data_IF_481650275842
#
_entry.id   IF_481650275842
#
_cell.length_a   1.000
_cell.length_b   1.000
_cell.length_c   1.000
_cell.angle_alpha   90.00
_cell.angle_beta   90.00
_cell.angle_gamma   90.00
#
_symmetry.space_group_name_H-M   'P 1'
#
loop_
_entity.id
_entity.type
_entity.pdbx_description
1 polymer ?
#
# COMPACT_ATOMS: atom_id res chain seq x y z
N UNK A 1 8.37 26.24 -5.49
CA UNK A 1 7.45 27.47 -5.11
C UNK A 1 7.50 27.41 -3.49
N UNK A 2 8.19 28.20 -3.10
CA UNK A 2 7.89 28.55 -1.72
C UNK A 2 7.06 29.55 -1.30
N UNK A 3 5.91 29.01 -0.33
CA UNK A 3 4.77 29.89 0.14
C UNK A 3 5.36 30.25 1.62
N UNK A 4 5.59 31.50 1.91
CA UNK A 4 6.35 32.12 3.58
C UNK A 4 5.34 32.37 4.05
N UNK A 5 5.45 31.42 4.91
CA UNK A 5 3.76 32.03 6.25
C UNK A 5 4.22 33.16 6.96
N UNK A 6 3.48 34.23 6.80
CA UNK A 6 3.71 35.51 7.49
C UNK A 6 3.06 35.20 8.81
N UNK A 7 3.25 35.48 9.86
CA UNK A 7 3.29 35.48 11.37
C UNK A 7 3.15 36.89 11.19
N UNK A 8 0.90 37.22 11.40
CA UNK A 8 0.72 38.52 12.11
C UNK A 8 0.41 38.15 13.21
N UNK A 9 1.20 38.46 14.09
CA UNK A 9 0.64 39.10 15.59
C UNK A 9 -0.24 39.73 15.45
N UNK A 10 -1.77 39.43 16.15
CA UNK A 10 -2.99 40.72 16.35
C UNK A 10 -3.64 39.85 17.29
N UNK A 11 -4.19 40.08 18.61
CA UNK A 11 -4.22 39.64 19.54
C UNK A 11 -5.62 40.23 19.04
N UNK A 12 -7.20 38.88 18.62
CA UNK A 12 -8.29 39.05 19.14
C UNK A 12 -8.96 37.80 18.50
N UNK A 13 -8.62 37.08 19.92
CA UNK A 13 -9.35 35.41 20.55
C UNK A 13 -10.47 35.54 20.87
N UNK A 14 -11.34 35.29 19.86
CA UNK A 14 -12.68 35.02 19.40
C UNK A 14 -13.58 34.77 18.20
N UNK A 15 -13.14 34.30 17.18
CA UNK A 15 -12.98 33.60 15.99
C UNK A 15 -12.80 31.99 15.58
N UNK A 16 -13.28 31.30 15.69
CA UNK A 16 -13.17 29.78 15.87
C UNK A 16 -12.68 30.24 14.16
N UNK A 17 -11.05 29.80 13.60
CA UNK A 17 -11.15 29.87 12.30
C UNK A 17 -11.26 28.26 11.97
N UNK A 18 -12.76 28.16 11.61
CA UNK A 18 -13.02 27.29 10.47
C UNK A 18 -12.56 27.07 9.35
N UNK A 19 -10.75 26.86 9.61
CA UNK A 19 -10.30 26.00 8.34
C UNK A 19 -11.20 25.42 7.79
N UNK A 20 -11.85 26.04 6.72
CA UNK A 20 -12.30 24.26 5.31
C UNK A 20 -10.86 24.24 4.68
N UNK A 21 -10.88 23.29 5.50
CA UNK A 21 -10.19 22.48 4.61
C UNK A 21 -10.90 21.39 3.41
N UNK A 22 -10.61 22.24 2.17
CA UNK A 22 -11.26 22.45 0.92
C UNK A 22 -9.93 21.24 0.52
N UNK A 23 -10.07 19.67 0.76
CA UNK A 23 -9.57 18.60 0.39
C UNK A 23 -9.76 18.84 -1.47
N UNK A 24 -8.53 19.50 -2.24
CA UNK A 24 -8.67 19.42 -3.54
C UNK A 24 -9.33 17.48 -3.97
N UNK A 25 -10.29 18.55 -5.25
CA UNK A 25 -10.87 16.82 -5.26
C UNK A 25 -9.99 16.47 -6.06
N UNK A 26 -9.17 15.23 -5.53
CA UNK A 26 -8.17 14.60 -6.42
C UNK A 26 -8.70 14.19 -7.70
N UNK A 27 -8.27 14.30 -8.77
CA UNK A 27 -8.42 13.55 -10.34
C UNK A 27 -7.70 12.52 -10.46
N UNK A 28 -9.03 11.55 -11.10
CA UNK A 28 -8.15 10.09 -11.68
C UNK A 28 -7.09 10.20 -12.21
N UNK A 29 -7.11 11.41 -13.14
CA UNK A 29 -5.45 11.78 -13.79
C UNK A 29 -4.30 11.92 -12.17
N UNK A 30 -4.50 12.59 -11.68
CA UNK A 30 -3.59 12.89 -10.28
C UNK A 30 -3.17 11.63 -9.45
N UNK A 31 -4.16 10.93 -8.91
CA UNK A 31 -4.70 9.74 -8.78
C UNK A 31 -3.30 8.71 -9.31
N UNK A 32 -3.53 8.41 -10.81
CA UNK A 32 -2.57 8.03 -11.66
C UNK A 32 -0.83 8.37 -11.56
N UNK A 33 -1.35 9.66 -11.81
CA UNK A 33 0.39 9.92 -11.33
C UNK A 33 0.86 9.79 -10.00
N UNK A 34 0.40 9.91 -8.65
CA UNK A 34 0.57 9.56 -7.58
C UNK A 34 1.05 8.09 -7.88
N UNK A 35 -0.04 6.97 -8.26
CA UNK A 35 0.74 5.63 -8.53
C UNK A 35 1.80 5.35 -9.43
N UNK A 36 2.19 5.91 -10.16
CA UNK A 36 3.60 5.99 -11.04
C UNK A 36 4.69 6.96 -10.67
N UNK A 37 4.71 8.10 -10.30
CA UNK A 37 5.61 8.92 -10.01
C UNK A 37 5.78 9.08 -8.37
N UNK A 38 5.02 8.94 -7.49
CA UNK A 38 4.72 9.06 -5.96
C UNK A 38 5.77 7.78 -6.05
N UNK A 39 6.38 7.61 -4.96
CA UNK A 39 7.00 6.44 -4.53
C UNK A 39 6.05 5.50 -3.51
N UNK A 40 4.63 5.43 -3.87
CA UNK A 40 3.86 5.14 -2.95
C UNK A 40 3.89 3.34 -2.76
N UNK A 41 4.17 3.16 -1.42
CA UNK A 41 4.55 1.90 -1.52
C UNK A 41 2.85 1.17 -1.22
N UNK A 42 2.86 0.11 -1.80
CA UNK A 42 1.29 -0.39 -1.26
C UNK A 42 1.84 -1.78 -0.41
N UNK A 43 1.09 -1.88 0.63
CA UNK A 43 1.44 -2.85 2.12
C UNK A 43 0.54 -4.19 1.97
N UNK A 44 0.73 -5.12 0.65
CA UNK A 44 -0.55 -6.50 1.10
C UNK A 44 -0.32 -7.65 1.78
N UNK A 45 -0.93 -7.61 3.48
CA UNK A 45 -0.90 -8.62 3.85
C UNK A 45 -1.50 -9.72 3.98
N UNK A 46 -0.97 -10.75 3.58
CA UNK A 46 -1.46 -12.35 2.85
C UNK A 46 -1.05 -13.20 4.01
N UNK A 47 -0.66 -12.86 5.25
CA UNK A 47 0.06 -13.80 6.20
C UNK A 47 -1.24 -15.01 6.90
N UNK A 48 -2.36 -14.90 6.82
CA UNK A 48 -3.44 -15.63 7.46
C UNK A 48 -4.30 -16.48 6.29
N UNK A 49 -4.04 -15.76 4.87
CA UNK A 49 -5.09 -16.22 3.79
C UNK A 49 -4.64 -17.39 3.24
N UNK A 50 -3.12 -18.14 3.84
CA UNK A 50 -2.50 -19.50 3.21
C UNK A 50 -2.69 -20.39 4.24
N UNK A 51 -3.52 -20.53 5.37
CA UNK A 51 -3.92 -21.27 6.46
C UNK A 51 -4.82 -21.91 6.07
N UNK A 52 -5.56 -21.44 5.58
CA UNK A 52 -7.12 -21.83 5.93
C UNK A 52 -7.96 -22.64 4.66
N UNK A 53 -6.59 -23.00 3.51
CA UNK A 53 -6.81 -23.98 2.92
C UNK A 53 -7.80 -23.32 1.79
N UNK A 54 -7.69 -22.27 1.53
CA UNK A 54 -8.59 -21.38 0.45
C UNK A 54 -7.22 -20.50 -0.44
N UNK A 55 -7.09 -21.77 -1.05
CA UNK A 55 -6.09 -21.75 -2.28
C UNK A 55 -6.42 -20.62 -3.81
N UNK A 56 -8.46 -20.59 -3.68
CA UNK A 56 -8.73 -19.90 -4.85
C UNK A 56 -8.57 -18.18 -4.94
N UNK A 57 -7.78 -17.59 -4.30
CA UNK A 57 -7.50 -16.04 -4.37
C UNK A 57 -6.26 -15.69 -4.80
N UNK A 58 -5.12 -16.80 -5.41
CA UNK A 58 -3.72 -16.70 -5.49
C UNK A 58 -3.43 -16.12 -6.98
N UNK A 59 -4.47 -16.62 -7.78
CA UNK A 59 -4.27 -16.28 -9.54
C UNK A 59 -4.84 -15.00 -9.73
N UNK A 60 -6.18 -14.44 -8.89
CA UNK A 60 -6.40 -13.04 -8.71
C UNK A 60 -5.53 -12.04 -8.00
N UNK A 61 -4.78 -12.69 -6.96
CA UNK A 61 -3.60 -11.41 -6.65
C UNK A 61 -2.55 -11.12 -7.36
N UNK A 62 -1.88 -12.27 -8.36
CA UNK A 62 -0.77 -12.43 -9.17
C UNK A 62 -1.44 -11.67 -10.22
N UNK A 63 -2.65 -11.97 -11.09
CA UNK A 63 -3.57 -11.10 -11.79
C UNK A 63 -3.71 -9.48 -11.76
N UNK A 64 -4.17 -8.64 -10.24
CA UNK A 64 -4.07 -8.02 -9.75
C UNK A 64 -2.77 -7.08 -9.68
N UNK A 65 -1.76 -7.46 -9.36
CA UNK A 65 -0.47 -6.86 -8.78
C UNK A 65 0.25 -6.99 -10.49
N UNK A 66 0.08 -7.91 -11.61
CA UNK A 66 1.04 -8.30 -12.74
C UNK A 66 0.41 -6.75 -13.60
N UNK A 67 -0.95 -6.39 -13.21
CA UNK A 67 -1.81 -5.09 -13.59
C UNK A 67 -1.35 -3.81 -13.12
N UNK A 68 -0.78 -3.75 -11.93
CA UNK A 68 -0.05 -2.88 -11.38
C UNK A 68 1.26 -1.70 -11.70
N UNK A 69 0.95 -0.84 -12.11
CA UNK A 69 1.87 0.30 -13.03
C UNK A 69 3.05 0.22 -11.95
N UNK A 70 3.31 0.12 -10.52
CA UNK A 70 4.42 0.04 -9.77
C UNK A 70 4.52 -1.44 -9.12
N UNK A 71 5.02 -1.90 -9.77
CA UNK A 71 5.37 -3.28 -9.08
C UNK A 71 6.32 -3.15 -7.88
N UNK A 72 7.38 -2.98 -8.30
CA UNK A 72 8.50 -2.46 -6.96
C UNK A 72 8.13 -1.75 -5.98
N UNK A 73 7.30 -0.85 -5.65
CA UNK A 73 6.29 -0.65 -4.49
C UNK A 73 5.28 -1.55 -3.87
N UNK A 74 5.20 -2.66 -4.11
CA UNK A 74 4.15 -3.69 -3.76
C UNK A 74 5.10 -4.78 -2.79
N UNK A 75 4.99 -4.35 -1.80
CA UNK A 75 5.04 -5.22 -0.67
C UNK A 75 4.48 -6.29 0.19
N UNK A 76 4.29 -7.51 -0.41
CA UNK A 76 3.29 -8.87 0.31
C UNK A 76 4.08 -9.49 1.49
N UNK A 77 3.17 -9.50 2.64
CA UNK A 77 3.73 -10.23 4.18
C UNK A 77 2.89 -11.46 4.00
N UNK A 78 3.97 -12.70 3.31
CA UNK A 78 3.50 -14.56 3.66
C UNK A 78 3.61 -14.49 4.90
N UNK A 79 2.69 -15.45 5.49
CA UNK A 79 2.85 -16.54 6.75
C UNK A 79 3.62 -17.56 6.91
N UNK A 80 3.25 -18.55 7.34
CA UNK A 80 3.28 -19.88 8.09
C UNK A 80 3.66 -20.83 6.91
N UNK A 81 2.01 -20.36 6.18
CA UNK A 81 1.14 -21.16 4.49
C UNK A 81 2.63 -21.10 3.07
N UNK A 82 3.15 -20.17 3.70
CA UNK A 82 4.15 -20.41 2.76
C UNK A 82 4.87 -21.49 2.73
N UNK A 83 5.38 -22.29 3.27
CA UNK A 83 6.31 -23.02 3.47
C UNK A 83 5.44 -24.51 2.70
N UNK A 84 4.19 -24.33 2.54
CA UNK A 84 3.90 -25.46 1.44
C UNK A 84 4.28 -24.79 0.44
N UNK A 85 3.55 -26.28 -0.77
CA UNK A 85 4.04 -26.27 -2.49
C UNK A 85 3.62 -24.51 -3.24
N UNK A 86 2.38 -24.49 -2.51
CA UNK A 86 1.45 -23.58 -3.40
C UNK A 86 1.73 -22.09 -2.51
N UNK A 87 2.20 -21.51 -1.33
CA UNK A 87 2.85 -20.46 -0.48
C UNK A 87 4.04 -20.52 -1.43
N UNK A 88 5.50 -21.60 -1.39
CA UNK A 88 6.55 -21.43 -2.12
C UNK A 88 5.92 -20.53 -3.64
N UNK A 89 5.37 -21.17 -4.57
CA UNK A 89 5.05 -20.87 -5.60
C UNK A 89 4.34 -19.78 -5.91
N UNK A 90 3.80 -19.40 -4.98
CA UNK A 90 2.83 -17.52 -4.47
C UNK A 90 4.31 -16.52 -4.65
N UNK A 91 5.06 -17.28 -3.70
CA UNK A 91 6.31 -16.68 -3.19
C UNK A 91 7.53 -15.88 -4.39
N UNK A 92 7.33 -17.51 -5.02
CA UNK A 92 8.57 -16.89 -6.37
C UNK A 92 7.71 -16.38 -7.60
N UNK A 93 6.16 -16.47 -7.51
CA UNK A 93 5.55 -15.18 -8.73
C UNK A 93 5.86 -13.84 -8.24
N UNK A 94 5.25 -13.97 -6.94
CA UNK A 94 5.58 -12.52 -6.48
C UNK A 94 6.93 -11.45 -6.68
N UNK A 95 7.94 -12.06 -6.44
CA UNK A 95 9.31 -12.16 -6.66
C UNK A 95 10.06 -11.88 -7.94
N UNK A 96 9.02 -12.83 -8.82
CA UNK A 96 9.21 -13.06 -10.44
C UNK A 96 8.53 -11.42 -11.38
N UNK A 97 7.50 -11.02 -10.83
CA UNK A 97 6.79 -9.57 -10.86
C UNK A 97 8.03 -8.61 -10.42
N UNK A 98 8.94 -8.37 -9.47
CA UNK A 98 9.49 -7.42 -8.80
C UNK A 98 9.12 -7.04 -7.43
N UNK A 99 8.10 -7.28 -6.95
CA UNK A 99 7.48 -6.92 -5.61
C UNK A 99 8.50 -7.24 -4.53
N UNK A 100 8.32 -6.45 -3.30
CA UNK A 100 8.85 -7.03 -2.17
C UNK A 100 8.22 -7.97 -1.17
N UNK A 101 9.15 -9.46 -0.82
CA UNK A 101 8.23 -10.16 -0.15
C UNK A 101 8.49 -10.71 0.74
N UNK A 102 7.95 -10.08 2.28
CA UNK A 102 8.54 -10.27 3.75
C UNK A 102 7.77 -11.33 4.53
N UNK A 103 8.65 -12.21 5.05
CA UNK A 103 8.07 -13.39 5.53
C UNK A 103 7.51 -13.15 7.31
N UNK A 104 6.63 -13.23 7.52
CA UNK A 104 6.14 -13.00 8.80
C UNK A 104 5.61 -14.04 9.79
N UNK A 105 6.73 -14.62 10.76
CA UNK A 105 6.34 -15.79 11.06
C UNK A 105 5.69 -14.73 12.83
N UNK A 106 3.96 -15.44 12.82
CA UNK A 106 3.52 -14.74 13.91
C UNK A 106 4.18 -16.31 15.45
N UNK A 107 4.78 -15.58 15.89
CA UNK A 107 4.65 -15.97 17.00
C UNK A 107 3.94 -15.99 17.55
N UNK A 108 3.11 -16.51 18.21
CA UNK A 108 1.83 -17.02 19.02
C UNK A 108 2.97 -16.52 20.90
N UNK A 109 2.76 -15.59 20.75
CA UNK A 109 2.84 -15.32 22.13
C UNK A 109 2.17 -15.33 23.33
#
# INVERSE_FOLDING_TARGET
MQTECKEERADDLLHPQVYKCTLPSMTLTDARKRLTDEETEIVVDWSQALSSGTSTNIDRLIEWISTYPNKRGVHVYLGSGRHHSTGRKLQNSLQALGCRVTNRSYQLV
#
